data_IF_898051336061
#
_entry.id   IF_898051336061
#
_cell.length_a   1.000
_cell.length_b   1.000
_cell.length_c   1.000
_cell.angle_alpha   90.00
_cell.angle_beta   90.00
_cell.angle_gamma   90.00
#
_symmetry.space_group_name_H-M   'P 1'
#
loop_
_entity.id
_entity.type
_entity.pdbx_description
1 polymer ?
#
# COMPACT_ATOMS: atom_id res chain seq x y z
N UNK A 1 25.77 15.05 9.47
CA UNK A 1 25.95 14.87 8.41
C UNK A 1 25.86 13.81 8.53
N UNK A 2 25.22 13.48 7.27
CA UNK A 2 24.58 11.60 7.62
C UNK A 2 25.68 10.59 6.83
N UNK A 3 26.25 9.63 7.71
CA UNK A 3 26.72 8.47 7.03
C UNK A 3 26.24 7.68 5.76
N UNK A 4 26.73 6.91 5.69
CA UNK A 4 26.39 5.82 4.85
C UNK A 4 24.68 4.99 5.21
N UNK A 5 25.23 4.12 6.77
CA UNK A 5 24.73 3.73 7.35
C UNK A 5 23.41 4.44 7.60
N UNK A 6 23.38 5.44 8.20
CA UNK A 6 21.99 6.16 8.13
C UNK A 6 21.11 6.35 7.18
N UNK A 7 22.04 6.68 6.02
CA UNK A 7 21.19 6.39 4.21
C UNK A 7 20.40 5.36 4.26
N UNK A 8 20.82 4.27 4.74
CA UNK A 8 20.76 2.98 4.48
C UNK A 8 19.49 2.14 5.47
N UNK A 9 19.49 2.85 6.41
CA UNK A 9 18.68 2.46 7.40
C UNK A 9 17.57 3.68 6.99
N UNK A 10 17.27 4.60 6.93
CA UNK A 10 16.42 5.53 6.27
C UNK A 10 15.96 5.20 4.81
N UNK A 11 16.66 4.43 3.90
CA UNK A 11 16.42 3.97 3.12
C UNK A 11 15.38 2.79 3.53
N UNK A 12 15.68 1.74 4.38
CA UNK A 12 14.55 0.90 4.98
C UNK A 12 13.49 1.12 5.60
N UNK A 13 13.69 2.44 6.38
CA UNK A 13 12.22 2.78 6.94
C UNK A 13 11.26 3.22 5.72
N UNK A 14 11.81 4.25 4.78
CA UNK A 14 11.00 4.53 3.94
C UNK A 14 10.40 3.24 3.18
N UNK A 15 11.02 2.09 2.64
CA UNK A 15 10.50 1.08 2.22
C UNK A 15 9.69 0.03 3.09
N UNK A 16 10.03 0.16 4.24
CA UNK A 16 8.87 -0.59 5.41
C UNK A 16 7.57 0.45 4.97
N UNK A 17 7.50 1.90 4.90
CA UNK A 17 6.04 2.24 4.57
C UNK A 17 5.65 1.84 3.44
N UNK A 18 6.05 1.82 2.40
CA UNK A 18 5.67 1.50 0.92
C UNK A 18 5.40 0.17 1.22
N UNK A 19 5.96 -1.17 1.78
CA UNK A 19 5.45 -2.42 1.74
C UNK A 19 4.07 -2.35 2.66
N UNK A 20 4.07 -1.42 3.84
CA UNK A 20 3.06 -1.60 4.81
C UNK A 20 1.46 -1.10 3.54
N UNK A 21 1.94 0.22 3.11
CA UNK A 21 0.99 0.46 2.12
C UNK A 21 0.33 -0.79 1.46
N UNK A 22 1.38 -1.36 0.21
CA UNK A 22 1.27 -2.21 -0.83
C UNK A 22 0.55 -3.83 0.23
N UNK A 23 0.34 -4.28 0.84
CA UNK A 23 0.13 -4.96 2.74
C UNK A 23 -1.46 -4.57 3.04
N UNK A 24 -1.49 -3.33 2.99
CA UNK A 24 -3.29 -2.77 3.05
C UNK A 24 -3.62 -2.71 2.32
N UNK A 25 -3.74 -2.04 0.89
CA UNK A 25 -4.49 -2.56 -0.76
C UNK A 25 -5.14 -3.81 -0.63
N UNK A 26 -3.94 -5.25 -0.66
CA UNK A 26 -3.79 -6.23 -0.44
C UNK A 26 -4.91 -6.76 0.42
N UNK A 27 -4.97 -6.32 1.12
CA UNK A 27 -5.77 -6.64 2.42
C UNK A 27 -7.37 -6.27 2.35
N UNK A 28 -7.51 -4.66 1.56
CA UNK A 28 -8.74 -4.19 1.41
C UNK A 28 -9.18 -5.01 0.29
N UNK A 29 -8.45 -5.47 -0.86
CA UNK A 29 -8.75 -6.32 -2.10
C UNK A 29 -9.55 -7.59 -2.00
N UNK A 30 -8.82 -8.21 -0.53
CA UNK A 30 -9.66 -9.32 -0.32
C UNK A 30 -10.74 -8.91 0.66
N UNK A 31 -10.96 -7.87 0.89
CA UNK A 31 -12.36 -8.01 2.05
C UNK A 31 -12.88 -7.08 0.81
N UNK A 32 -13.07 -6.95 0.28
CA UNK A 32 -13.82 -6.37 -1.25
C UNK A 32 -14.40 -8.19 -1.70
N UNK A 33 -13.13 -8.75 -2.63
CA UNK A 33 -13.53 -10.21 -2.67
C UNK A 33 -14.48 -10.94 -1.84
N UNK A 34 -14.07 -11.14 -0.79
CA UNK A 34 -14.71 -11.18 -0.11
C UNK A 34 -16.31 -11.46 0.31
N UNK A 35 -16.47 -10.09 0.16
CA UNK A 35 -17.92 -9.21 0.06
C UNK A 35 -18.58 -9.41 -1.15
N UNK A 36 -17.86 -9.71 -1.89
CA UNK A 36 -18.55 -9.82 -3.86
C UNK A 36 -18.97 -11.40 -3.84
N UNK A 37 -17.78 -12.32 -3.49
CA UNK A 37 -18.37 -13.93 -3.86
C UNK A 37 -18.87 -14.06 -2.51
N UNK A 38 -19.66 -13.67 -1.34
CA UNK A 38 -20.19 -13.94 -0.36
C UNK A 38 -19.42 -14.88 0.36
N UNK A 39 -17.90 -15.10 0.23
CA UNK A 39 -16.95 -15.70 1.45
C UNK A 39 -16.97 -15.86 2.86
N UNK A 40 -17.85 -14.45 2.97
CA UNK A 40 -17.90 -13.70 4.63
C UNK A 40 -19.05 -14.71 5.27
N UNK A 41 -20.01 -14.95 4.38
CA UNK A 41 -21.02 -15.65 4.65
C UNK A 41 -20.61 -17.51 4.19
N UNK A 42 -20.58 -17.65 3.51
CA UNK A 42 -20.09 -19.14 3.50
C UNK A 42 -18.77 -19.28 2.49
N UNK A 43 -17.73 -19.28 3.74
CA UNK A 43 -16.59 -20.05 3.41
C UNK A 43 -16.25 -20.56 2.14
N UNK A 44 -15.07 -19.85 1.35
CA UNK A 44 -15.10 -20.35 0.15
C UNK A 44 -13.34 -20.62 0.27
N UNK A 45 -12.40 -21.60 0.86
CA UNK A 45 -11.10 -21.16 1.59
C UNK A 45 -10.06 -21.68 -0.18
N UNK A 46 -10.66 -22.28 -1.03
CA UNK A 46 -10.07 -22.46 -2.04
C UNK A 46 -9.72 -21.44 -2.89
N UNK A 47 -10.87 -20.50 -3.27
CA UNK A 47 -11.35 -19.20 -4.40
C UNK A 47 -10.50 -18.24 -3.27
N UNK A 48 -11.02 -17.94 -1.93
CA UNK A 48 -10.00 -16.94 -1.35
C UNK A 48 -8.49 -17.27 -1.09
N UNK A 49 -8.38 -18.51 -1.48
CA UNK A 49 -6.37 -18.67 -1.26
C UNK A 49 -6.06 -18.10 -2.52
N UNK A 50 -6.74 -18.76 -3.74
CA UNK A 50 -6.16 -18.16 -5.62
C UNK A 50 -6.44 -16.65 -5.46
N UNK A 51 -7.05 -15.97 -4.86
CA UNK A 51 -7.50 -14.59 -4.56
C UNK A 51 -6.22 -13.92 -3.80
N UNK A 52 -6.08 -14.51 -3.11
CA UNK A 52 -4.98 -14.20 -1.80
C UNK A 52 -3.81 -14.62 -2.96
N UNK A 53 -3.17 -15.38 -3.41
CA UNK A 53 -2.39 -16.13 -4.25
C UNK A 53 -2.25 -14.90 -5.11
N UNK A 54 -3.00 -14.13 -6.02
CA UNK A 54 -2.90 -13.40 -7.12
C UNK A 54 -2.95 -12.43 -6.31
N UNK A 55 -3.21 -11.47 -5.17
CA UNK A 55 -2.96 -10.40 -4.70
C UNK A 55 -1.44 -9.69 -4.34
N UNK A 56 -1.20 -11.27 -4.06
CA UNK A 56 0.45 -11.19 -3.53
C UNK A 56 1.18 -11.30 -5.02
N UNK A 57 0.93 -12.04 -5.84
CA UNK A 57 1.57 -11.60 -7.29
C UNK A 57 1.44 -10.13 -7.80
N UNK A 58 1.04 -9.44 -7.31
CA UNK A 58 0.29 -8.21 -8.44
C UNK A 58 1.53 -6.72 -7.67
N UNK A 59 1.90 -6.00 -8.78
CA UNK A 59 2.96 -5.26 -8.40
C UNK A 59 1.65 -4.16 -7.53
N UNK A 60 1.63 -3.22 -6.62
CA UNK A 60 1.46 -1.41 -6.36
C UNK A 60 0.20 -0.91 -7.26
N UNK A 61 1.07 -0.89 -8.98
CA UNK A 61 -0.13 0.06 -9.55
C UNK A 61 -1.11 -1.40 -10.49
N UNK A 62 -0.69 -2.35 -10.20
CA UNK A 62 -1.96 -3.21 -11.06
C UNK A 62 -2.79 -3.79 -9.52
N UNK A 63 -2.92 -3.97 -8.55
CA UNK A 63 -3.58 -3.69 -7.29
C UNK A 63 -4.60 -2.30 -7.60
N UNK A 64 -3.79 -0.78 -7.41
CA UNK A 64 -4.42 0.23 -7.78
C UNK A 64 -5.66 -0.26 -8.59
N UNK A 65 -4.95 -0.86 -9.41
CA UNK A 65 -6.24 -0.70 -11.21
C UNK A 65 -7.11 -1.52 -11.16
N UNK A 66 -7.03 -2.64 -9.88
CA UNK A 66 -7.81 -3.55 -9.72
C UNK A 66 -8.92 -3.35 -8.73
N UNK A 67 -8.46 -2.74 -7.90
CA UNK A 67 -9.29 -1.74 -6.88
C UNK A 67 -9.89 -0.76 -7.11
N UNK A 68 -9.63 -0.11 -7.85
CA UNK A 68 -10.54 1.18 -8.78
C UNK A 68 -11.60 0.14 -9.54
N UNK A 69 -11.60 -0.94 -9.84
CA UNK A 69 -12.79 -1.84 -10.66
C UNK A 69 -13.76 -2.02 -9.76
N UNK A 70 -13.80 -2.21 -8.74
CA UNK A 70 -14.19 -2.86 -7.85
C UNK A 70 -14.70 -1.67 -6.73
N UNK A 71 -13.79 -0.82 -6.27
CA UNK A 71 -14.19 0.60 -5.21
C UNK A 71 -14.74 1.38 -5.89
N UNK A 72 -15.32 2.83 -5.78
CA UNK A 72 -15.12 3.84 -5.73
C UNK A 72 -14.88 4.52 -4.85
N UNK A 73 -13.53 5.37 -5.06
CA UNK A 73 -12.80 6.50 -3.94
C UNK A 73 -12.99 7.54 -4.96
N UNK A 74 -13.72 8.70 -2.97
CA UNK A 74 -12.95 10.20 -4.16
C UNK A 74 -12.09 10.75 -4.67
N UNK A 75 -12.08 11.60 -5.10
CA UNK A 75 -10.96 12.17 -6.05
C UNK A 75 -9.84 12.66 -5.33
N UNK A 76 -9.75 13.16 -4.15
CA UNK A 76 -8.83 13.05 -3.19
C UNK A 76 -7.84 12.19 -3.09
N UNK A 77 -8.44 10.67 -2.34
CA UNK A 77 -7.94 9.43 -1.98
C UNK A 77 -7.26 8.76 -3.81
N UNK A 78 -7.73 9.30 -4.61
CA UNK A 78 -7.48 8.67 -5.82
C UNK A 78 -6.11 9.42 -6.31
N UNK A 79 -6.11 10.70 -5.80
CA UNK A 79 -5.28 11.13 -6.26
C UNK A 79 -3.56 10.85 -5.42
N UNK A 80 -4.26 10.45 -3.76
CA UNK A 80 -3.63 10.26 -3.06
C UNK A 80 -2.45 8.78 -3.41
N UNK A 81 -3.35 7.80 -3.79
CA UNK A 81 -3.03 6.87 -4.09
C UNK A 81 -1.91 6.78 -5.61
N UNK A 82 -2.40 7.48 -6.05
CA UNK A 82 -1.55 8.08 -7.59
C UNK A 82 -0.26 8.78 -7.23
N UNK A 83 0.02 9.64 -6.29
CA UNK A 83 1.05 10.11 -5.60
C UNK A 83 1.85 9.02 -4.56
N UNK A 84 1.27 8.32 -4.00
CA UNK A 84 2.25 7.29 -3.35
C UNK A 84 2.50 5.95 -4.37
N UNK A 85 2.36 5.41 -5.48
CA UNK A 85 2.42 4.74 -6.29
C UNK A 85 3.35 5.51 -7.38
N UNK A 86 3.59 7.05 -7.61
CA UNK A 86 4.87 7.42 -8.08
C UNK A 86 6.13 7.24 -7.12
N UNK A 87 5.71 7.57 -5.71
CA UNK A 87 6.73 7.83 -4.38
C UNK A 87 7.17 6.14 -4.38
N UNK A 88 6.65 5.32 -4.25
CA UNK A 88 7.10 3.78 -4.22
C UNK A 88 8.21 3.54 -5.50
N UNK A 89 7.46 3.87 -6.87
CA UNK A 89 8.06 3.55 -7.99
C UNK A 89 9.48 4.31 -7.62
N UNK A 90 9.63 5.86 -7.57
CA UNK A 90 10.74 6.60 -6.71
C UNK A 90 11.62 5.64 -5.71
N UNK A 91 11.28 5.71 -5.07
CA UNK A 91 11.89 4.94 -4.11
C UNK A 91 12.64 3.39 -4.61
N UNK A 92 12.19 2.33 -5.33
CA UNK A 92 12.63 1.23 -5.24
C UNK A 92 13.26 1.06 -6.79
N UNK A 93 12.90 2.13 -7.55
CA UNK A 93 13.70 2.08 -9.32
C UNK A 93 14.25 3.10 -9.58
N UNK A 94 13.99 4.35 -8.82
CA UNK A 94 14.79 5.67 -9.07
C UNK A 94 15.85 6.47 -8.42
N UNK A 95 15.55 6.18 -7.10
CA UNK A 95 16.52 6.87 -5.52
C UNK A 95 17.70 6.92 -5.87
N UNK A 96 18.21 5.62 -5.73
CA UNK A 96 20.04 5.55 -5.81
C UNK A 96 20.51 6.13 -7.73
N UNK A 97 19.91 5.42 -8.29
CA UNK A 97 19.86 6.43 -10.31
C UNK A 97 20.18 7.91 -9.75
N UNK A 98 18.61 8.57 -9.43
CA UNK A 98 18.92 10.14 -9.64
C UNK A 98 19.81 10.32 -8.68
N UNK A 99 20.47 10.26 -7.43
CA UNK A 99 21.03 11.06 -6.85
C UNK A 99 22.92 10.17 -7.24
N UNK A 100 22.49 9.43 -7.78
CA UNK A 100 23.89 8.80 -8.61
C UNK A 100 25.45 9.03 -7.48
N UNK A 101 26.39 10.15 -7.39
CA UNK A 101 27.48 10.15 -6.72
C UNK A 101 27.11 10.93 -5.44
N UNK A 102 26.02 11.61 -5.28
CA UNK A 102 25.99 12.43 -4.04
C UNK A 102 26.28 11.02 -2.75
N UNK A 103 25.91 9.92 -2.92
CA UNK A 103 26.04 9.31 -1.67
C UNK A 103 28.12 9.35 -1.19
N UNK A 104 28.98 9.28 -2.32
CA UNK A 104 30.31 9.47 -1.88
C UNK A 104 30.43 10.55 -1.39
N UNK A 105 29.89 11.94 -1.05
CA UNK A 105 30.27 13.07 -0.24
C UNK A 105 28.79 13.11 0.88
N UNK A 106 29.57 14.02 2.43
CA UNK A 106 28.65 14.19 3.15
C UNK A 106 27.53 15.15 2.99
N UNK A 107 27.49 15.88 2.09
CA UNK A 107 26.20 16.95 1.53
C UNK A 107 25.25 16.44 1.03
N UNK A 108 26.20 15.86 -0.10
CA UNK A 108 25.25 14.73 -1.15
C UNK A 108 24.31 13.55 0.01
N UNK A 109 25.05 12.87 0.97
CA UNK A 109 24.36 12.15 1.72
C UNK A 109 22.85 12.54 2.37
N UNK A 110 23.44 13.96 2.73
CA UNK A 110 22.11 14.87 3.67
C UNK A 110 21.08 15.35 2.86
N UNK A 111 21.31 15.47 1.27
CA UNK A 111 20.14 15.85 0.61
C UNK A 111 19.15 14.26 -0.10
N UNK A 112 20.25 12.86 -0.02
CA UNK A 112 19.73 12.21 0.09
C UNK A 112 18.81 11.34 0.98
N UNK A 113 18.87 11.66 2.04
CA UNK A 113 18.13 11.85 3.69
C UNK A 113 17.16 12.50 3.36
N UNK A 114 17.49 13.67 3.13
CA UNK A 114 16.03 14.74 3.25
C UNK A 114 14.86 14.22 2.03
N UNK A 115 15.41 13.46 0.64
CA UNK A 115 14.43 13.32 -0.02
C UNK A 115 13.93 11.76 0.47
N UNK A 116 14.68 11.16 1.58
CA UNK A 116 14.21 9.98 1.88
C UNK A 116 12.97 10.38 2.88
N UNK A 117 13.05 11.57 3.67
CA UNK A 117 12.04 11.91 4.49
C UNK A 117 10.95 12.27 3.87
N UNK A 118 11.10 13.07 2.67
CA UNK A 118 9.77 13.46 1.83
C UNK A 118 8.98 12.46 1.70
N UNK A 119 10.15 11.47 0.52
CA UNK A 119 9.14 10.05 0.42
C UNK A 119 8.54 9.07 1.36
N UNK A 120 9.34 9.01 2.53
CA UNK A 120 8.82 8.52 3.62
C UNK A 120 7.40 8.99 4.40
N UNK A 121 6.96 10.31 4.44
CA UNK A 121 6.12 11.33 5.08
C UNK A 121 4.91 10.97 3.86
N UNK A 122 5.13 11.21 2.81
CA UNK A 122 3.95 10.97 1.73
C UNK A 122 3.49 9.35 2.03
N UNK A 123 4.63 8.24 1.84
CA UNK A 123 4.24 7.37 2.16
C UNK A 123 3.26 6.36 2.91
N UNK A 124 3.98 7.01 4.30
CA UNK A 124 3.52 6.53 5.72
C UNK A 124 1.81 7.39 5.74
N UNK A 125 1.78 8.62 5.66
CA UNK A 125 0.37 9.26 5.64
C UNK A 125 -0.44 8.61 4.79
N UNK A 126 -0.07 7.95 3.40
CA UNK A 126 -1.05 7.15 2.72
C UNK A 126 -1.36 6.09 2.97
N UNK A 127 -0.16 4.89 3.69
CA UNK A 127 -0.30 3.83 4.10
C UNK A 127 -1.35 3.97 5.77
N UNK A 128 -0.97 5.19 6.38
CA UNK A 128 -2.45 5.21 7.58
C UNK A 128 -3.58 5.37 6.94
N UNK A 129 -4.06 6.22 5.87
CA UNK A 129 -5.41 6.31 5.11
C UNK A 129 -5.83 4.89 4.28
N UNK A 130 -4.96 4.22 4.12
CA UNK A 130 -5.73 2.59 3.86
C UNK A 130 -5.22 2.03 5.16
N UNK A 131 -4.70 1.83 5.76
CA UNK A 131 -5.17 1.34 7.21
C UNK A 131 -6.58 1.47 7.92
N UNK A 132 -6.95 2.86 7.80
CA UNK A 132 -7.95 2.93 8.28
C UNK A 132 -9.20 2.63 7.33
N UNK A 133 -8.82 2.50 6.33
CA UNK A 133 -10.26 1.91 5.05
C UNK A 133 -10.02 0.61 5.80
N UNK A 134 -9.05 -0.21 5.62
CA UNK A 134 -9.12 -1.97 5.84
C UNK A 134 -9.47 -2.03 7.17
N UNK A 135 -9.21 -1.44 8.38
CA UNK A 135 -9.85 -1.20 9.14
C UNK A 135 -11.49 -1.32 9.55
N UNK A 136 -11.83 -0.38 8.55
CA UNK A 136 -13.96 0.06 8.35
C UNK A 136 -13.75 -1.47 7.61
N UNK A 137 -13.21 -1.83 6.27
CA UNK A 137 -13.84 -2.88 5.99
C UNK A 137 -13.72 -4.18 6.21
N UNK A 138 -12.75 -4.80 7.34
CA UNK A 138 -12.75 -5.41 8.28
C UNK A 138 -13.90 -5.58 9.30
N UNK A 139 -14.32 -4.60 9.90
CA UNK A 139 -15.53 -4.50 10.78
C UNK A 139 -16.83 -4.74 9.91
N UNK A 140 -16.83 -3.92 8.91
CA UNK A 140 -18.14 -4.32 8.06
C UNK A 140 -18.24 -6.21 7.54
N UNK A 141 -17.33 -6.09 6.88
CA UNK A 141 -17.02 -7.84 7.11
C UNK A 141 -17.90 -8.69 7.83
N UNK A 142 -16.62 -8.20 9.18
CA UNK A 142 -17.57 -9.11 10.55
C UNK A 142 -19.34 -8.88 10.69
N UNK A 143 -19.46 -7.54 10.74
CA UNK A 143 -20.95 -6.93 10.78
C UNK A 143 -21.81 -7.40 9.93
N UNK A 144 -21.51 -7.80 8.40
CA UNK A 144 -22.38 -9.08 7.80
C UNK A 144 -22.65 -10.36 7.95
N UNK A 145 -21.03 -10.46 8.16
CA UNK A 145 -21.65 -12.23 8.99
C UNK A 145 -22.34 -12.38 10.18
N UNK A 146 -22.68 -11.11 10.96
CA UNK A 146 -23.05 -11.20 12.42
C UNK A 146 -24.69 -10.81 11.85
N UNK A 147 -24.81 -10.66 10.70
CA UNK A 147 -26.63 -10.24 10.30
C UNK A 147 -26.88 -10.47 9.05
N UNK A 148 -27.05 -11.61 8.60
CA UNK A 148 -26.94 -12.02 6.77
C UNK A 148 -28.71 -11.24 6.79
N UNK A 149 -28.30 -10.19 5.08
CA UNK A 149 -29.20 -9.98 4.97
C UNK A 149 -30.73 -11.03 4.47
N UNK A 150 -31.88 -10.86 5.09
CA UNK A 150 -33.11 -12.31 4.91
C UNK A 150 -33.21 -12.11 3.51
N UNK A 151 -33.08 -13.15 3.13
CA UNK A 151 -33.44 -13.75 1.71
C UNK A 151 -35.34 -13.91 1.60
N UNK A 152 -35.66 -12.73 1.37
CA UNK A 152 -36.96 -12.30 0.51
C UNK A 152 -37.32 -13.27 -0.52
#
# INVERSE_FOLDING_TARGET
MATRDELYAKFGITAEAAQLFETELGTLLLSVSAIENGWHLTPDPVNARKALDQIEAHTLGRLLGVLRGKVAFDEHLEERFASALKARNRLNHGFYERHNFKIQTDEGRDVMIADLEELHEELFQVWRMASGLTAVMAKLVIKLRSDPPNDH
#
